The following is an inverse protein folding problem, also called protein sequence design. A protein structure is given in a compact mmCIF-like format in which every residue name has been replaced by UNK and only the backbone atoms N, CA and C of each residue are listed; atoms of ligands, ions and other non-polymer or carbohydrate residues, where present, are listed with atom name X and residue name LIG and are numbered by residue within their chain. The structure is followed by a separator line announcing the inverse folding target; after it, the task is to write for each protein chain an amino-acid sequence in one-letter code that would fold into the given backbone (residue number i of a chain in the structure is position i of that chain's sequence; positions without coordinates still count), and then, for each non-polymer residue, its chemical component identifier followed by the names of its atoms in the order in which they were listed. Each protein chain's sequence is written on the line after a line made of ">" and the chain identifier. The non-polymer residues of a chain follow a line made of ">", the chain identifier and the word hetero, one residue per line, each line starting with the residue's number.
data_IF_858613955479
#
_entry.id   IF_858613955479
#
_cell.length_a   1.000
_cell.length_b   1.000
_cell.length_c   1.000
_cell.angle_alpha   90.00
_cell.angle_beta   90.00
_cell.angle_gamma   90.00
#
_symmetry.space_group_name_H-M   'P 1'
#
loop_
_entity.id
_entity.type
_entity.pdbx_description
1 polymer ?
#
# COMPACT_ATOMS: atom_id res chain seq x y z
N UNK A 1 -1.46 -22.93 -3.49
CA UNK A 1 -0.53 -22.22 -2.78
C UNK A 1 -1.29 -21.67 -1.55
N UNK A 2 -0.68 -22.47 -0.21
CA UNK A 2 -1.22 -22.01 1.02
C UNK A 2 -1.63 -20.60 1.53
N UNK A 3 -2.35 -19.96 2.29
CA UNK A 3 -2.57 -18.44 2.76
C UNK A 3 -1.29 -17.96 3.17
N UNK A 4 -0.24 -18.83 3.87
CA UNK A 4 1.23 -18.58 4.22
C UNK A 4 1.95 -18.42 3.27
N UNK A 5 1.92 -19.23 2.17
CA UNK A 5 2.60 -19.06 1.21
C UNK A 5 2.40 -17.77 0.17
N UNK A 6 1.21 -17.62 0.18
CA UNK A 6 0.59 -16.42 -0.77
C UNK A 6 1.20 -14.93 -0.02
N UNK A 7 0.74 -15.07 1.64
CA UNK A 7 1.52 -13.81 2.52
C UNK A 7 3.05 -13.43 2.42
N UNK A 8 3.78 -14.95 2.66
CA UNK A 8 5.95 -14.93 1.87
C UNK A 8 5.52 -14.61 0.89
N UNK A 9 5.26 -14.44 -0.35
CA UNK A 9 5.45 -14.01 -1.82
C UNK A 9 5.09 -12.29 -1.80
N UNK A 10 3.94 -11.91 -1.14
CA UNK A 10 3.52 -10.86 -0.96
C UNK A 10 5.10 -9.94 0.21
N UNK A 11 5.41 -10.28 1.13
CA UNK A 11 6.58 -9.59 2.14
C UNK A 11 7.58 -9.65 1.68
N UNK A 12 7.86 -11.04 0.54
CA UNK A 12 9.00 -10.40 -0.19
C UNK A 12 8.90 -9.25 -1.16
N UNK A 13 7.90 -9.18 -1.91
CA UNK A 13 7.94 -8.03 -2.91
C UNK A 13 7.48 -6.69 -2.53
N UNK A 14 6.61 -6.50 -1.67
CA UNK A 14 6.20 -5.30 -0.71
C UNK A 14 7.27 -4.96 0.47
N UNK A 15 7.26 -5.53 1.69
CA UNK A 15 8.07 -5.31 2.57
C UNK A 15 9.19 -5.08 2.36
N UNK A 16 9.62 -6.30 1.44
CA UNK A 16 11.59 -6.76 1.97
C UNK A 16 11.80 -5.82 1.05
N UNK A 17 11.33 -5.61 -0.08
CA UNK A 17 11.82 -4.59 -1.34
C UNK A 17 11.76 -3.35 -1.03
N UNK A 18 11.40 -2.69 -0.27
CA UNK A 18 11.22 -1.40 0.13
C UNK A 18 12.15 -1.17 1.58
N UNK A 19 12.49 -2.25 2.12
CA UNK A 19 13.68 -2.51 2.91
C UNK A 19 15.22 -2.31 2.83
N UNK A 20 15.15 -3.55 1.84
CA UNK A 20 16.67 -3.88 0.74
C UNK A 20 17.14 -2.14 -0.43
N UNK A 21 16.33 -1.83 -0.70
CA UNK A 21 15.94 -1.09 -2.01
C UNK A 21 15.82 1.09 -1.12
N UNK A 22 15.73 0.86 0.74
CA UNK A 22 15.31 1.66 1.02
C UNK A 22 15.92 3.22 0.12
N UNK A 23 15.19 4.09 -0.15
CA UNK A 23 15.97 5.44 -0.75
C UNK A 23 16.32 5.53 -2.03
N UNK A 24 15.80 4.50 -3.20
CA UNK A 24 15.66 4.00 -4.15
C UNK A 24 14.57 3.44 -5.09
N UNK A 25 14.20 3.67 -6.31
CA UNK A 25 13.64 3.62 -6.76
C UNK A 25 12.70 2.37 -6.95
N UNK A 26 14.05 1.20 -7.15
CA UNK A 26 13.33 -0.15 -6.80
C UNK A 26 12.78 -0.84 -5.53
N UNK A 27 12.58 0.21 -4.59
CA UNK A 27 11.36 0.09 -3.34
C UNK A 27 10.39 -0.16 -3.92
N UNK A 28 9.72 0.65 -4.98
CA UNK A 28 8.50 0.65 -5.66
C UNK A 28 8.37 -0.10 -6.77
N UNK A 29 9.22 -1.14 -7.62
CA UNK A 29 9.37 -1.39 -8.45
C UNK A 29 8.60 -2.63 -8.79
N UNK A 30 7.89 -3.47 -7.70
CA UNK A 30 7.30 -4.41 -7.87
C UNK A 30 5.81 -4.05 -7.21
N UNK A 31 5.18 -2.68 -6.95
CA UNK A 31 4.04 -2.46 -5.86
C UNK A 31 3.05 -3.01 -7.20
N UNK A 32 3.12 -3.06 -8.34
CA UNK A 32 2.04 -3.60 -9.09
C UNK A 32 1.83 -4.91 -9.35
N UNK A 33 2.84 -6.00 -9.20
CA UNK A 33 3.10 -7.30 -9.28
C UNK A 33 2.30 -7.83 -7.90
N UNK A 34 2.94 -6.86 -6.56
CA UNK A 34 2.36 -7.38 -5.35
C UNK A 34 1.01 -7.39 -4.88
N UNK A 35 0.44 -6.50 -5.86
CA UNK A 35 -0.99 -5.85 -5.50
C UNK A 35 -1.98 -6.95 -6.11
N UNK A 36 -1.39 -7.28 -7.72
CA UNK A 36 -2.06 -8.36 -8.00
C UNK A 36 -1.70 -9.73 -6.99
N UNK A 37 -0.96 -9.87 -6.74
CA UNK A 37 -0.80 -11.16 -5.71
C UNK A 37 -1.78 -11.11 -4.68
N UNK A 38 -1.59 -10.18 -4.14
CA UNK A 38 -2.84 -9.45 -3.06
C UNK A 38 -4.07 -9.99 -2.81
N UNK A 39 -4.55 -9.45 -4.11
CA UNK A 39 -6.01 -9.18 -4.85
C UNK A 39 -6.31 -10.95 -5.70
N UNK A 40 -5.22 -11.63 -6.24
CA UNK A 40 -5.83 -12.77 -6.33
C UNK A 40 -5.72 -13.89 -4.39
N UNK A 41 -4.77 -13.55 -3.57
CA UNK A 41 -5.04 -13.71 -2.16
C UNK A 41 -6.29 -13.86 -1.31
N UNK A 42 -6.82 -12.66 -1.71
CA UNK A 42 -8.23 -12.26 -1.59
C UNK A 42 -9.58 -12.50 -1.79
N UNK A 43 -9.18 -12.92 -3.02
CA UNK A 43 -10.20 -13.76 -4.21
C UNK A 43 -9.94 -15.15 -3.92
N UNK A 44 -9.27 -15.17 -3.56
CA UNK A 44 -8.88 -17.17 -3.54
C UNK A 44 -8.98 -17.45 -1.47
N UNK A 45 -9.56 -16.39 -0.65
CA UNK A 45 -10.17 -16.70 0.12
C UNK A 45 -8.61 -16.77 1.73
N UNK A 46 -7.54 -16.57 0.96
CA UNK A 46 -6.42 -16.79 1.86
C UNK A 46 -6.61 -15.24 3.22
N UNK A 47 -7.07 -14.55 2.59
CA UNK A 47 -7.16 -13.37 3.84
C UNK A 47 -7.96 -13.94 5.04
N UNK A 48 -8.75 -14.68 4.68
CA UNK A 48 -9.68 -15.45 6.01
C UNK A 48 -8.99 -16.62 6.76
N UNK A 49 -8.12 -16.77 6.22
CA UNK A 49 -7.32 -18.06 6.89
C UNK A 49 -6.20 -17.45 7.91
N UNK A 50 -5.88 -16.50 7.70
CA UNK A 50 -5.13 -15.81 8.27
C UNK A 50 -5.23 -14.51 9.31
N UNK A 51 -4.30 -14.50 10.90
CA UNK A 51 -4.91 -13.91 11.71
C UNK A 51 -4.68 -12.69 11.34
N UNK A 52 -5.03 -11.62 12.33
CA UNK A 52 -5.23 -9.79 11.84
C UNK A 52 -4.03 -9.29 11.91
N UNK A 53 -3.21 -9.51 12.37
CA UNK A 53 -1.66 -8.81 11.94
C UNK A 53 -1.25 -9.57 10.71
N UNK A 54 -1.25 -11.09 10.08
CA UNK A 54 -1.36 -11.15 8.97
C UNK A 54 -1.78 -10.64 7.80
N UNK A 55 -3.73 -10.45 8.06
CA UNK A 55 -4.17 -9.61 7.27
C UNK A 55 -3.99 -8.30 6.52
N UNK A 56 -3.01 -7.71 7.69
CA UNK A 56 -2.86 -6.38 7.22
C UNK A 56 -1.89 -6.64 6.40
N UNK A 57 -0.80 -7.56 6.99
CA UNK A 57 1.04 -7.61 5.55
C UNK A 57 -0.35 -7.97 4.62
N UNK A 58 -0.86 -8.99 4.23
CA UNK A 58 -1.61 -9.27 2.91
C UNK A 58 -2.20 -8.24 2.39
N UNK A 59 -2.75 -6.76 2.76
CA UNK A 59 -3.19 -6.26 2.25
C UNK A 59 -2.39 -4.86 2.19
N UNK A 60 -1.45 -4.63 2.64
CA UNK A 60 -0.26 -3.72 2.60
C UNK A 60 -0.03 -2.88 0.86
N UNK A 61 -0.50 -4.11 -0.19
CA UNK A 61 -0.09 -3.63 -1.40
C UNK A 61 -1.38 -2.90 -2.06
N UNK A 62 -2.69 -3.12 -1.42
CA UNK A 62 -3.68 -2.47 -1.76
C UNK A 62 -3.20 -0.85 -0.93
N UNK A 63 -2.74 -0.85 0.16
CA UNK A 63 -2.66 1.04 0.59
C UNK A 63 -0.84 1.57 -0.27
N UNK A 64 -0.20 0.77 -0.33
CA UNK A 64 0.49 1.11 -1.63
C UNK A 64 0.56 1.84 -2.81
N UNK A 65 -0.92 1.04 -3.32
CA UNK A 65 -1.18 1.37 -4.29
C UNK A 65 -1.44 3.47 -5.23
N UNK A 66 -1.07 3.63 -6.00
CA UNK A 66 -1.66 4.91 -6.96
C UNK A 66 -3.15 4.97 -7.31
N UNK A 67 -3.86 4.37 -7.47
CA UNK A 67 -5.18 4.19 -7.67
C UNK A 67 -6.10 4.55 -6.87
N UNK A 68 -7.46 5.41 -6.87
CA UNK A 68 -8.01 5.66 -5.72
C UNK A 68 -9.09 4.82 -5.87
N UNK A 69 -9.69 3.61 -7.00
CA UNK A 69 -10.13 2.48 -7.01
C UNK A 69 -9.70 1.13 -6.21
N UNK A 70 -8.47 1.48 -6.33
CA UNK A 70 -8.06 0.36 -4.89
C UNK A 70 -8.21 0.90 -3.68
N UNK A 71 -7.83 2.27 -3.29
CA UNK A 71 -8.60 2.34 -1.89
C UNK A 71 -10.07 2.63 -2.11
N UNK A 72 -10.57 2.75 -2.70
CA UNK A 72 -11.80 2.67 -1.99
C UNK A 72 -12.56 1.08 -1.98
N UNK A 73 -12.02 0.10 -2.29
CA UNK A 73 -11.58 -1.37 -2.32
C UNK A 73 -11.19 -1.66 -1.00
N UNK A 74 -9.90 -1.17 -0.60
CA UNK A 74 -9.31 -1.26 0.54
C UNK A 74 -9.52 -0.82 1.91
N UNK A 75 -10.20 0.01 2.07
CA UNK A 75 -11.60 0.69 2.70
C UNK A 75 -12.49 -0.33 3.67
N UNK A 76 -12.76 -1.36 2.19
CA UNK A 76 -13.55 -1.95 2.83
C UNK A 76 -12.82 -3.43 3.52
N UNK A 77 -11.94 -3.59 2.66
CA UNK A 77 -11.00 -4.93 3.12
C UNK A 77 -10.19 -5.10 4.59
N UNK A 78 -10.17 -3.35 5.05
CA UNK A 78 -9.25 -3.30 6.46
C UNK A 78 -10.51 -3.11 7.08
N UNK A 79 -11.76 -2.77 6.99
CA UNK A 79 -12.73 -2.19 8.04
C UNK A 79 -13.01 -3.94 8.51
N UNK A 80 -11.91 -4.59 8.31
CA UNK A 80 -12.61 -6.15 9.11
C UNK A 80 -11.88 -5.91 10.60
N UNK A 81 -12.39 -6.41 11.61
CA UNK A 81 -12.24 -6.51 12.62
C UNK A 81 -10.64 -7.02 13.08
N UNK A 82 -9.88 -6.02 14.32
CA UNK A 82 -8.70 -6.50 14.41
C UNK A 82 -7.89 -5.61 13.32
N UNK A 83 -8.71 -4.76 12.65
CA UNK A 83 -7.64 -4.05 11.46
C UNK A 83 -7.51 -2.64 11.33
N UNK A 84 -8.24 -1.76 12.85
CA UNK A 84 -9.26 -0.61 12.75
C UNK A 84 -7.82 0.48 12.73
N UNK A 85 -5.76 0.14 13.39
CA UNK A 85 -5.06 0.55 13.79
C UNK A 85 -4.93 0.68 11.76
N UNK A 86 -4.76 -0.32 11.39
CA UNK A 86 -4.41 -0.34 9.66
C UNK A 86 -5.53 0.98 8.96
N UNK A 87 -6.90 0.68 9.15
CA UNK A 87 -7.56 1.31 8.53
C UNK A 87 -7.98 3.15 8.79
N UNK A 88 -7.01 3.48 9.98
CA UNK A 88 -7.49 5.12 10.10
C UNK A 88 -5.54 4.68 9.60
N UNK A 89 -4.75 3.99 8.87
CA UNK A 89 -3.96 4.51 8.31
C UNK A 89 -4.25 4.43 6.57
N UNK A 90 -4.98 3.54 6.16
CA UNK A 90 -5.91 3.31 4.93
C UNK A 90 -6.64 4.73 4.53
N UNK A 91 -7.44 5.53 5.26
CA UNK A 91 -7.68 6.62 5.19
C UNK A 91 -7.03 7.55 5.42
N UNK A 92 -6.13 8.07 5.63
CA UNK A 92 -4.89 9.08 5.51
C UNK A 92 -4.19 8.86 3.98
N UNK A 93 -4.26 7.58 3.18
CA UNK A 93 -3.39 7.26 2.31
C UNK A 93 -4.29 7.47 1.18
N UNK A 94 -5.85 7.35 1.18
CA UNK A 94 -6.75 7.62 0.64
C UNK A 94 -6.85 9.35 0.30
N UNK A 95 -6.97 9.39 1.25
CA UNK A 95 -7.38 11.15 1.32
C UNK A 95 -5.95 12.07 0.34
N UNK A 96 -4.80 11.38 0.42
CA UNK A 96 -3.44 11.52 -0.32
C UNK A 96 -3.84 11.42 -2.00
N UNK A 97 -3.89 9.92 -2.07
CA UNK A 97 -4.84 9.68 -3.60
C UNK A 97 -5.72 10.11 -4.15
N UNK A 98 -7.23 10.26 -3.32
CA UNK A 98 -8.22 11.57 -4.30
C UNK A 98 -7.57 12.55 -4.42
N UNK A 99 -6.79 13.15 -3.37
CA UNK A 99 -6.53 14.55 -4.01
C UNK A 99 -5.47 14.68 -4.97
N UNK A 100 -4.20 13.74 -5.11
CA UNK A 100 -3.18 14.10 -6.11
C UNK A 100 -2.98 13.15 -6.62
N UNK A 101 -3.97 11.91 -7.07
CA UNK A 101 -3.88 10.73 -7.68
C UNK A 101 -2.87 9.94 -7.66
N UNK A 102 -1.34 9.82 -6.80
CA UNK A 102 -0.29 9.68 -6.60
C UNK A 102 -0.10 10.12 -5.31
N UNK A 103 0.98 9.26 -4.98
CA UNK A 103 1.95 9.52 -3.35
C UNK A 103 2.85 11.39 -4.03
N UNK A 104 2.80 11.61 -3.29
CA UNK A 104 3.79 13.25 -3.95
C UNK A 104 5.70 12.83 -3.00
N UNK A 105 5.34 12.22 -2.69
CA UNK A 105 6.96 11.89 -1.74
C UNK A 105 7.40 10.82 -2.07
N UNK A 106 7.42 9.99 -3.35
CA UNK A 106 7.28 9.54 -4.19
C UNK A 106 8.29 9.99 -5.39
N UNK A 107 7.59 11.24 -5.55
CA UNK A 107 8.27 12.19 -6.86
C UNK A 107 9.84 12.53 -6.94
N UNK A 108 10.48 12.80 -5.82
CA UNK A 108 11.87 12.98 -5.97
C UNK A 108 12.53 11.47 -6.45
N UNK A 109 11.89 10.43 -5.49
CA UNK A 109 12.68 9.17 -6.00
C UNK A 109 12.30 8.58 -7.39
N UNK A 110 10.86 8.63 -7.64
CA UNK A 110 10.96 8.06 -8.77
C UNK A 110 11.17 9.12 -10.32
N UNK A 111 11.99 10.52 -10.14
CA UNK A 111 12.21 11.46 -11.02
C UNK A 111 10.69 12.23 -11.63
N UNK A 112 10.02 12.38 -11.05
CA UNK A 112 8.56 13.31 -11.14
C UNK A 112 9.21 14.55 -11.07
N UNK A 113 7.80 15.45 -11.91
CA UNK A 113 8.38 16.99 -11.48
C UNK A 113 6.83 17.06 -10.29
N UNK A 114 6.96 17.59 -9.38
CA UNK A 114 6.01 18.13 -7.78
C UNK A 114 5.33 19.29 -9.03
N UNK A 115 3.83 19.40 -8.31
CA UNK A 115 3.00 20.35 -8.59
C UNK A 115 3.22 21.39 -7.56
N UNK A 116 3.34 23.05 -8.04
CA UNK A 116 3.29 23.30 -6.58
C UNK A 116 2.11 23.35 -5.97
N UNK A 117 1.15 22.46 -5.39
CA UNK A 117 0.44 21.82 -4.69
C UNK A 117 0.72 21.31 -4.14
N UNK A 118 1.54 20.27 -3.98
CA UNK A 118 2.33 18.93 -3.84
C UNK A 118 3.34 19.13 -3.51
N UNK A 119 4.51 20.19 -3.65
CA UNK A 119 5.28 20.71 -3.04
C UNK A 119 5.00 21.79 -1.63
N UNK A 120 4.29 22.09 -1.82
CA UNK A 120 3.10 22.57 -0.38
C UNK A 120 2.90 21.61 0.44
N UNK A 121 1.93 20.51 -0.14
CA UNK A 121 1.70 19.42 0.85
C UNK A 121 3.02 18.50 1.36
N UNK A 122 3.84 18.79 0.70
CA UNK A 122 5.21 18.02 1.28
C UNK A 122 5.91 18.40 2.61
N UNK A 123 5.54 19.45 2.84
CA UNK A 123 5.92 20.53 4.04
C UNK A 123 5.39 20.33 5.07
N UNK A 124 3.97 19.59 5.28
CA UNK A 124 2.88 19.57 6.48
C UNK A 124 2.90 18.60 6.79
N UNK A 125 2.92 17.99 7.94
CA UNK A 125 2.88 17.06 8.93
C UNK A 125 1.68 15.72 7.87
N UNK A 126 2.59 14.53 7.83
CA UNK A 126 1.66 13.13 7.08
C UNK A 126 1.97 13.47 6.26
N UNK A 127 2.41 14.12 5.30
CA UNK A 127 3.02 14.07 3.90
C UNK A 127 3.50 12.97 3.43
N UNK A 128 4.10 12.06 3.99
CA UNK A 128 4.66 10.88 4.01
C UNK A 128 4.07 9.88 5.69
N UNK A 129 4.45 8.39 4.82
CA UNK A 129 4.42 7.35 5.72
C UNK A 129 5.57 6.48 5.43
#
# INVERSE_FOLDING_TARGET
>A
TSAEGRLAEILVLDQFSRNIFRGKPESFAQDSLALILSQEAVLGGALSELPPQKQAFLLMPYMHSESSLIHEEAIKLFSRPGLDFNLDFEKKHKVIIDRFGRYPHRNEILGRISTPEEVEFLKQPGSSF
#
